data_IF_951639855049
#
_entry.id   IF_951639855049
#
_cell.length_a   1.000
_cell.length_b   1.000
_cell.length_c   1.000
_cell.angle_alpha   90.00
_cell.angle_beta   90.00
_cell.angle_gamma   90.00
#
_symmetry.space_group_name_H-M   'P 1'
#
loop_
_entity.id
_entity.type
_entity.pdbx_description
1 polymer ?
#
# COMPACT_ATOMS: atom_id res chain seq x y z
N UNK A 1 -30.21 -8.78 23.95
CA UNK A 1 -29.35 -9.27 23.97
C UNK A 1 -29.23 -10.33 22.73
N UNK A 2 -27.93 -10.06 22.09
CA UNK A 2 -27.70 -10.47 20.89
C UNK A 2 -27.48 -11.91 21.19
N UNK A 3 -27.34 -13.11 20.11
CA UNK A 3 -27.11 -14.39 20.63
C UNK A 3 -25.81 -14.17 19.60
N UNK A 4 -24.80 -14.53 20.77
CA UNK A 4 -23.27 -14.88 20.28
C UNK A 4 -22.93 -16.35 19.85
N UNK A 5 -22.47 -16.37 18.53
CA UNK A 5 -21.89 -17.69 17.78
C UNK A 5 -20.67 -17.43 17.76
N UNK A 6 -19.68 -18.69 18.31
CA UNK A 6 -18.53 -18.11 18.10
C UNK A 6 -17.94 -19.29 16.78
N UNK A 7 -17.00 -19.01 15.85
CA UNK A 7 -16.64 -19.61 15.26
C UNK A 7 -15.11 -19.84 14.92
N UNK A 8 -14.73 -21.52 15.46
CA UNK A 8 -13.82 -22.11 15.52
C UNK A 8 -12.51 -21.45 14.58
N UNK A 9 -11.40 -21.33 14.84
CA UNK A 9 -10.00 -21.04 14.06
C UNK A 9 -10.01 -21.63 12.88
N UNK A 10 -9.99 -22.69 12.53
CA UNK A 10 -10.27 -23.29 11.34
C UNK A 10 -11.24 -23.19 10.31
N UNK A 11 -12.26 -23.49 11.15
CA UNK A 11 -13.91 -22.71 10.01
C UNK A 11 -13.47 -20.69 9.99
N UNK A 12 -12.66 -20.75 10.31
CA UNK A 12 -12.93 -18.68 10.90
C UNK A 12 -11.61 -18.65 8.98
N UNK A 13 -10.57 -19.21 8.89
CA UNK A 13 -9.44 -19.38 8.03
C UNK A 13 -10.41 -20.29 7.11
N UNK A 14 -11.12 -21.34 7.01
CA UNK A 14 -11.80 -21.18 5.49
C UNK A 14 -12.86 -20.42 5.04
N UNK A 15 -13.57 -19.60 6.26
CA UNK A 15 -14.79 -18.91 5.73
C UNK A 15 -13.32 -17.13 5.01
N UNK A 16 -12.26 -17.02 5.46
CA UNK A 16 -11.27 -15.80 5.25
C UNK A 16 -10.60 -16.31 3.66
N UNK A 17 -10.72 -18.14 3.44
CA UNK A 17 -10.13 -18.15 1.97
C UNK A 17 -11.48 -17.82 1.27
N UNK A 18 -12.66 -17.75 1.68
CA UNK A 18 -14.13 -17.85 0.67
C UNK A 18 -14.29 -16.73 0.46
N UNK A 19 -13.92 -15.74 1.56
CA UNK A 19 -13.95 -14.53 1.61
C UNK A 19 -13.18 -14.04 -0.09
N UNK A 20 -11.94 -14.83 -0.52
CA UNK A 20 -11.06 -14.25 -1.05
C UNK A 20 -11.76 -15.12 -2.47
N UNK A 21 -11.82 -16.10 -2.86
CA UNK A 21 -12.54 -16.49 -3.79
C UNK A 21 -13.64 -15.66 -4.15
N UNK A 22 -14.95 -15.56 -3.12
CA UNK A 22 -16.04 -14.20 -3.81
C UNK A 22 -15.84 -13.28 -4.37
N UNK A 23 -14.61 -12.44 -3.69
CA UNK A 23 -14.03 -11.29 -4.17
C UNK A 23 -13.40 -11.56 -5.69
N UNK A 24 -12.45 -12.35 -6.02
CA UNK A 24 -12.03 -13.07 -6.87
C UNK A 24 -13.28 -12.96 -8.27
N UNK A 25 -14.28 -13.71 -7.88
CA UNK A 25 -15.21 -14.04 -8.63
C UNK A 25 -15.72 -12.61 -8.76
N UNK A 26 -16.31 -11.63 -8.30
CA UNK A 26 -17.05 -10.63 -8.26
C UNK A 26 -15.93 -9.96 -9.21
N UNK A 27 -14.84 -9.46 -9.05
CA UNK A 27 -13.97 -8.71 -9.47
C UNK A 27 -13.91 -9.18 -11.16
N UNK A 28 -13.89 -10.70 -11.37
CA UNK A 28 -14.02 -11.05 -12.71
C UNK A 28 -15.17 -10.41 -13.56
N UNK A 29 -16.16 -10.57 -12.15
CA UNK A 29 -17.58 -10.53 -13.47
C UNK A 29 -17.51 -9.04 -13.71
N UNK A 30 -17.76 -8.05 -12.87
CA UNK A 30 -17.46 -6.28 -12.86
C UNK A 30 -16.04 -5.62 -13.26
N UNK A 31 -16.43 -4.89 -14.34
CA UNK A 31 -15.41 -4.26 -15.09
C UNK A 31 -15.02 -3.41 -14.52
N UNK A 32 -16.20 -2.48 -13.90
CA UNK A 32 -15.41 -1.31 -13.00
C UNK A 32 -14.50 -1.53 -11.30
N UNK A 33 -14.47 -2.58 -11.29
CA UNK A 33 -13.83 -2.96 -10.08
C UNK A 33 -12.04 -3.45 -10.11
N UNK A 34 -12.86 -4.62 -11.92
CA UNK A 34 -10.94 -4.57 -12.15
C UNK A 34 -10.48 -3.33 -12.67
N UNK A 35 -11.47 -2.57 -13.42
CA UNK A 35 -10.76 -1.29 -14.05
C UNK A 35 -9.80 -0.38 -13.01
N UNK A 36 -10.35 -0.52 -11.85
CA UNK A 36 -10.00 0.35 -10.27
C UNK A 36 -8.35 -0.71 -9.52
N UNK A 37 -8.73 -1.41 -10.23
CA UNK A 37 -8.02 -2.52 -9.24
C UNK A 37 -8.12 -2.49 -7.81
N UNK A 38 -9.53 -3.03 -7.59
CA UNK A 38 -10.11 -2.75 -6.21
C UNK A 38 -9.71 -4.17 -5.30
N UNK A 39 -9.01 -4.09 -4.19
CA UNK A 39 -8.37 -5.37 -3.63
C UNK A 39 -9.53 -6.78 -3.79
N UNK A 40 -9.37 -7.89 -4.36
CA UNK A 40 -10.01 -9.04 -3.54
C UNK A 40 -10.94 -9.40 -2.47
N UNK A 41 -9.68 -8.94 -1.35
CA UNK A 41 -9.61 -9.27 -0.07
C UNK A 41 -11.10 -8.19 0.70
N UNK A 42 -11.12 -7.18 -0.29
CA UNK A 42 -12.32 -5.98 0.16
C UNK A 42 -13.46 -6.14 -0.58
N UNK A 43 -13.64 -6.83 -1.87
CA UNK A 43 -14.66 -6.91 -2.16
C UNK A 43 -15.49 -7.81 -1.44
N UNK A 44 -14.61 -8.89 -1.25
CA UNK A 44 -15.57 -10.38 -0.62
C UNK A 44 -15.67 -9.99 0.71
N UNK A 45 -14.66 -9.45 1.33
CA UNK A 45 -14.63 -8.77 3.15
C UNK A 45 -15.74 -7.79 3.38
N UNK A 46 -16.40 -6.75 2.10
CA UNK A 46 -16.93 -6.03 2.58
C UNK A 46 -18.93 -6.51 2.55
N UNK A 47 -18.99 -7.69 1.21
CA UNK A 47 -19.90 -8.71 1.40
C UNK A 47 -20.56 -9.02 2.38
N UNK A 48 -19.40 -10.21 3.18
CA UNK A 48 -19.28 -10.74 4.90
C UNK A 48 -19.57 -9.58 5.72
N UNK A 49 -19.21 -8.45 5.73
CA UNK A 49 -19.19 -7.63 7.00
C UNK A 49 -20.39 -7.30 6.60
N UNK A 50 -21.31 -6.99 5.24
CA UNK A 50 -22.45 -6.55 5.25
C UNK A 50 -23.84 -7.71 5.92
N UNK A 51 -23.49 -9.16 5.45
CA UNK A 51 -24.46 -9.92 6.05
C UNK A 51 -23.85 -10.23 7.42
N UNK A 52 -23.28 -10.21 8.10
CA UNK A 52 -23.05 -9.82 9.64
C UNK A 52 -23.29 -8.39 10.28
N UNK A 53 -23.39 -7.63 9.37
CA UNK A 53 -24.35 -6.19 9.85
C UNK A 53 -26.21 -6.71 9.68
N UNK A 54 -26.42 -7.31 8.80
CA UNK A 54 -27.51 -7.58 8.60
C UNK A 54 -27.91 -8.59 9.80
N UNK A 55 -27.13 -9.60 10.44
CA UNK A 55 -27.11 -10.85 11.51
C UNK A 55 -27.33 -10.02 12.71
N UNK A 56 -26.61 -8.93 12.79
CA UNK A 56 -26.50 -8.01 14.37
C UNK A 56 -27.86 -7.38 14.88
N UNK A 57 -28.28 -6.84 13.57
CA UNK A 57 -29.53 -6.27 13.44
C UNK A 57 -30.85 -6.92 13.34
N UNK A 58 -30.75 -8.73 12.87
CA UNK A 58 -31.40 -9.59 13.53
C UNK A 58 -31.23 -10.45 15.27
N UNK A 59 -30.25 -9.75 15.97
CA UNK A 59 -29.80 -10.37 17.17
C UNK A 59 -29.01 -11.50 17.31
N UNK A 60 -28.25 -11.44 16.21
CA UNK A 60 -26.90 -12.51 16.55
C UNK A 60 -25.61 -11.79 16.13
N UNK A 61 -24.95 -12.12 16.68
CA UNK A 61 -23.74 -12.03 16.96
C UNK A 61 -22.60 -12.90 16.37
N UNK A 62 -21.37 -12.56 15.02
CA UNK A 62 -20.39 -13.23 15.22
C UNK A 62 -19.62 -12.85 15.53
N UNK A 63 -18.62 -13.81 15.96
CA UNK A 63 -17.45 -13.92 16.69
C UNK A 63 -16.50 -14.97 15.63
N UNK A 64 -15.41 -14.59 15.29
CA UNK A 64 -13.99 -15.32 14.63
C UNK A 64 -13.28 -15.61 15.28
N UNK A 65 -12.37 -16.83 15.50
CA UNK A 65 -10.88 -16.96 16.10
C UNK A 65 -10.00 -16.89 14.93
N UNK A 66 -9.01 -16.07 15.42
CA UNK A 66 -8.02 -15.52 13.87
C UNK A 66 -6.64 -15.30 14.45
N UNK A 67 -6.08 -16.51 14.49
CA UNK A 67 -4.69 -17.05 15.24
C UNK A 67 -3.79 -16.44 14.52
N UNK A 68 -3.99 -16.73 13.55
CA UNK A 68 -3.33 -16.53 12.37
C UNK A 68 -2.99 -15.05 11.74
N UNK A 69 -4.55 -13.80 11.56
CA UNK A 69 -4.00 -12.65 11.35
C UNK A 69 -2.83 -11.80 11.63
N UNK A 70 -2.35 -12.01 12.65
CA UNK A 70 -1.22 -11.13 12.90
C UNK A 70 -0.14 -11.74 12.19
N UNK A 71 -0.12 -13.27 12.00
CA UNK A 71 1.00 -13.67 11.83
C UNK A 71 1.10 -13.48 10.44
N UNK A 72 0.44 -13.61 9.21
CA UNK A 72 0.10 -12.62 7.73
C UNK A 72 0.29 -11.49 7.55
N UNK A 73 -0.20 -10.67 8.97
CA UNK A 73 -0.10 -9.40 8.55
C UNK A 73 1.55 -9.26 8.56
N UNK A 74 2.37 -9.83 9.74
CA UNK A 74 3.96 -9.65 9.92
C UNK A 74 4.71 -10.20 9.56
N UNK A 75 4.15 -11.51 8.18
CA UNK A 75 4.93 -12.32 7.20
C UNK A 75 4.57 -10.65 5.81
N UNK A 76 3.53 -10.26 5.63
CA UNK A 76 3.51 -9.24 4.49
C UNK A 76 4.47 -8.13 4.22
N UNK A 77 4.92 -7.64 6.01
CA UNK A 77 5.77 -6.35 6.33
C UNK A 77 6.83 -7.30 6.13
N UNK A 78 7.41 -8.13 6.54
CA UNK A 78 8.79 -8.55 6.15
C UNK A 78 9.34 -9.08 5.08
N UNK A 79 8.18 -9.38 3.67
CA UNK A 79 8.18 -9.07 2.33
C UNK A 79 8.79 -7.68 2.03
N UNK A 80 8.34 -6.93 2.24
CA UNK A 80 8.52 -5.30 2.34
C UNK A 80 9.92 -5.32 2.25
N UNK A 81 10.17 -6.08 4.21
CA UNK A 81 11.65 -5.27 3.89
C UNK A 81 12.56 -6.18 3.15
N UNK A 82 12.49 -7.57 2.78
CA UNK A 82 13.01 -8.88 2.27
C UNK A 82 13.17 -8.07 0.44
N UNK A 83 12.49 -7.31 0.19
CA UNK A 83 12.56 -6.56 -1.24
C UNK A 83 12.93 -5.66 -1.51
N UNK A 84 13.42 -4.64 0.24
CA UNK A 84 14.22 -3.57 -0.25
C UNK A 84 15.59 -3.82 0.12
N UNK A 85 16.49 -3.53 -1.31
CA UNK A 85 17.54 -3.94 -1.63
C UNK A 85 18.06 -2.48 -2.08
N UNK A 86 19.18 -2.28 -1.31
CA UNK A 86 19.95 -1.43 -1.52
C UNK A 86 20.43 -1.41 -3.34
N UNK A 87 21.21 -2.17 -3.79
CA UNK A 87 21.50 -2.34 -5.09
C UNK A 87 20.63 -1.95 -6.05
N UNK A 88 19.33 -2.32 -6.18
CA UNK A 88 17.58 -1.56 -6.46
C UNK A 88 17.85 -0.53 -6.35
N UNK A 89 17.93 0.37 -5.12
CA UNK A 89 17.90 1.70 -5.29
C UNK A 89 19.34 2.42 -5.78
N UNK A 90 20.33 1.85 -5.76
CA UNK A 90 21.24 2.08 -6.80
C UNK A 90 21.28 2.10 -8.07
N UNK A 91 20.80 1.21 -8.76
CA UNK A 91 20.56 1.16 -9.75
C UNK A 91 19.33 1.85 -10.95
N UNK A 92 18.70 2.61 -9.73
CA UNK A 92 17.68 3.64 -10.23
C UNK A 92 18.44 4.75 -10.25
N UNK A 93 19.63 5.10 -10.26
CA UNK A 93 20.12 6.03 -10.31
C UNK A 93 19.68 7.79 -9.46
N UNK A 94 20.76 8.82 -9.61
CA UNK A 94 19.84 9.94 -8.67
C UNK A 94 18.43 10.41 -9.31
N UNK A 95 17.56 9.95 -10.23
CA UNK A 95 16.20 10.06 -10.55
C UNK A 95 15.70 9.54 -9.36
N UNK A 96 15.52 8.43 -8.70
CA UNK A 96 15.32 7.24 -7.87
C UNK A 96 15.08 8.30 -6.56
N UNK A 97 16.40 8.74 -5.95
CA UNK A 97 16.66 9.60 -4.92
C UNK A 97 15.98 10.63 -5.27
N UNK A 98 15.88 11.47 -5.87
CA UNK A 98 14.99 12.73 -5.80
C UNK A 98 13.26 12.32 -5.79
N UNK A 99 12.77 11.55 -6.26
CA UNK A 99 11.71 11.15 -6.18
C UNK A 99 11.29 10.58 -4.61
N UNK A 100 12.33 10.22 -4.30
CA UNK A 100 11.92 9.47 -2.84
C UNK A 100 11.79 10.73 -2.22
N UNK A 101 12.92 12.00 -2.53
CA UNK A 101 13.20 13.03 -1.31
C UNK A 101 11.42 13.86 -1.59
N UNK A 102 11.35 13.67 -2.50
CA UNK A 102 9.94 14.57 -3.09
C UNK A 102 8.83 14.31 -2.22
N UNK A 103 8.57 12.42 -2.48
CA UNK A 103 7.35 11.61 -2.00
C UNK A 103 7.65 11.59 -0.46
N UNK A 104 8.41 11.89 -0.07
CA UNK A 104 8.88 11.86 1.44
C UNK A 104 8.30 12.81 1.83
N UNK A 105 8.45 14.29 1.28
CA UNK A 105 8.16 15.12 1.50
C UNK A 105 7.25 15.88 2.08
N UNK A 106 6.19 15.10 0.77
CA UNK A 106 4.88 15.00 0.51
C UNK A 106 3.97 14.22 1.82
N UNK A 107 4.87 13.56 1.90
CA UNK A 107 4.16 12.77 3.14
C UNK A 107 4.03 13.42 4.53
N UNK A 108 5.18 14.17 4.95
CA UNK A 108 4.75 15.06 5.67
C UNK A 108 3.79 16.36 5.74
N UNK A 109 3.84 16.35 4.12
CA UNK A 109 2.16 17.48 3.80
C UNK A 109 0.94 17.17 4.29
N UNK A 110 1.02 15.61 4.07
CA UNK A 110 0.04 14.85 3.63
C UNK A 110 -0.50 14.70 5.20
N UNK A 111 0.16 14.28 6.20
CA UNK A 111 -0.25 13.95 7.43
C UNK A 111 -0.46 15.30 8.11
N UNK A 112 0.87 16.66 7.97
CA UNK A 112 0.33 17.91 8.59
C UNK A 112 -1.37 17.68 7.92
N UNK A 113 -1.86 17.74 6.92
CA UNK A 113 -3.11 17.99 6.35
C UNK A 113 -4.19 17.10 7.11
N UNK A 114 -3.81 15.98 6.80
CA UNK A 114 -5.14 15.09 8.12
C UNK A 114 -4.72 15.59 9.40
N UNK A 115 -3.94 15.65 9.92
CA UNK A 115 -3.74 16.15 11.31
C UNK A 115 -4.63 16.92 11.61
N UNK A 116 -4.59 17.87 10.87
CA UNK A 116 -4.96 19.51 11.62
C UNK A 116 -6.49 19.60 10.72
N UNK A 117 -6.69 18.93 9.59
CA UNK A 117 -8.18 18.85 9.52
C UNK A 117 -8.74 17.35 10.51
N UNK A 118 -8.28 16.45 10.53
CA UNK A 118 -9.33 15.96 11.67
C UNK A 118 -9.48 16.75 13.21
N UNK A 119 -8.50 17.73 13.29
CA UNK A 119 -8.29 18.45 14.51
C UNK A 119 -9.56 19.27 14.71
N UNK A 120 -9.69 20.24 13.45
CA UNK A 120 -10.42 21.14 12.73
C UNK A 120 -11.44 20.50 12.77
N UNK A 121 -12.25 19.02 12.26
CA UNK A 121 -13.60 18.56 12.56
C UNK A 121 -13.93 18.07 13.74
N UNK A 122 -12.86 18.10 14.69
CA UNK A 122 -13.78 17.19 16.10
C UNK A 122 -13.47 16.23 16.51
N UNK A 123 -12.21 15.60 15.69
CA UNK A 123 -11.70 14.34 15.71
C UNK A 123 -10.53 14.16 16.60
N UNK A 124 -9.87 12.88 17.15
CA UNK A 124 -8.73 12.47 17.61
C UNK A 124 -7.85 13.08 16.54
N UNK A 125 -6.77 13.78 16.47
CA UNK A 125 -5.31 14.27 15.51
C UNK A 125 -5.16 12.77 14.53
N UNK A 126 -4.64 12.13 15.93
CA UNK A 126 -4.28 10.54 15.27
C UNK A 126 -5.24 10.16 14.27
N UNK A 127 -6.17 10.23 13.83
CA UNK A 127 -7.16 9.88 12.85
C UNK A 127 -7.30 10.64 11.82
N UNK A 128 -6.48 11.30 12.17
CA UNK A 128 -6.30 12.72 10.78
C UNK A 128 -4.95 11.81 9.72
N UNK A 129 -3.77 10.46 10.74
CA UNK A 129 -3.18 9.97 10.29
C UNK A 129 -2.94 8.73 9.60
N UNK A 130 -4.85 8.35 9.52
CA UNK A 130 -5.30 7.26 9.02
C UNK A 130 -5.81 8.15 7.86
N UNK A 131 -6.92 8.75 7.63
CA UNK A 131 -6.98 9.57 6.52
C UNK A 131 -5.79 9.97 5.95
N UNK A 132 -4.31 9.95 6.06
CA UNK A 132 -3.39 10.99 5.51
C UNK A 132 -2.64 9.61 4.89
N UNK A 133 -1.25 9.67 5.44
CA UNK A 133 -0.25 8.83 4.92
C UNK A 133 0.08 7.42 5.37
N UNK A 134 -0.94 6.81 6.04
CA UNK A 134 -1.55 5.30 6.53
C UNK A 134 -1.71 4.56 5.40
N UNK A 135 -3.17 5.53 4.84
CA UNK A 135 -3.89 4.83 3.88
C UNK A 135 -3.80 4.98 2.57
N UNK A 136 -3.29 6.58 2.57
CA UNK A 136 -2.96 6.85 1.03
C UNK A 136 -1.78 7.08 0.36
N UNK A 137 -0.35 6.50 1.13
CA UNK A 137 0.49 6.40 0.81
C UNK A 137 0.56 4.58 0.99
N UNK A 138 0.20 4.40 2.04
CA UNK A 138 1.20 2.87 2.66
C UNK A 138 -0.11 1.97 1.73
N UNK A 139 -1.43 2.19 1.55
CA UNK A 139 -2.30 1.62 1.42
C UNK A 139 -2.85 0.58 2.28
N UNK A 140 -3.97 -0.43 1.58
CA UNK A 140 -5.03 -1.43 2.81
C UNK A 140 -4.15 -2.16 3.89
N UNK A 141 -2.38 -2.35 3.42
CA UNK A 141 -1.94 -3.25 4.14
C UNK A 141 -1.51 -2.69 5.65
N UNK A 142 -0.93 -0.94 5.04
CA UNK A 142 -0.58 -0.25 6.53
C UNK A 142 -1.65 0.46 7.17
N UNK A 143 -2.51 0.48 6.49
CA UNK A 143 -3.63 1.09 7.22
C UNK A 143 -4.34 -0.27 8.03
N UNK A 144 -4.71 -1.57 7.86
CA UNK A 144 -5.15 -2.44 8.73
C UNK A 144 -4.23 -2.79 9.68
N UNK A 145 -3.10 -2.32 9.54
CA UNK A 145 -1.66 -2.93 10.32
C UNK A 145 -1.75 -1.90 11.62
N UNK A 146 -1.52 -0.19 11.06
CA UNK A 146 -2.09 0.66 12.18
C UNK A 146 -3.06 0.75 12.40
N UNK A 147 -4.43 0.59 11.84
CA UNK A 147 -6.03 0.55 12.87
C UNK A 147 -5.39 -0.75 13.97
N UNK A 148 -4.96 -1.71 14.01
CA UNK A 148 -4.43 -2.70 15.08
C UNK A 148 -3.78 -1.77 16.47
N UNK A 149 -2.11 -1.11 16.26
CA UNK A 149 -1.78 -0.16 16.90
C UNK A 149 -2.66 0.75 17.50
N UNK A 150 -3.55 1.50 16.56
CA UNK A 150 -4.06 2.64 17.36
C UNK A 150 -5.05 1.98 18.11
N UNK A 151 -5.72 1.12 17.94
CA UNK A 151 -6.94 0.66 18.92
C UNK A 151 -5.77 0.14 19.88
N UNK A 152 -5.36 -0.68 20.30
CA UNK A 152 -4.55 -1.30 20.99
C UNK A 152 -3.56 -0.54 22.25
N UNK A 153 -2.98 0.68 21.31
CA UNK A 153 -2.07 1.32 22.19
C UNK A 153 -2.70 2.94 22.40
N UNK A 154 -3.30 3.27 21.65
CA UNK A 154 -4.39 4.52 21.78
C UNK A 154 -5.74 4.44 22.13
N UNK A 155 -6.17 3.40 22.11
CA UNK A 155 -7.59 3.35 22.73
C UNK A 155 -8.63 3.71 21.36
N UNK A 156 -8.37 4.19 20.39
CA UNK A 156 -9.75 4.87 19.38
C UNK A 156 -9.85 3.73 18.73
N UNK A 157 -11.69 3.96 18.71
CA UNK A 157 -12.18 2.70 18.46
C UNK A 157 -12.43 2.81 16.59
N UNK A 158 -12.96 1.53 16.09
CA UNK A 158 -13.60 1.85 14.99
C UNK A 158 -12.35 2.39 13.73
N UNK A 159 -11.14 2.27 14.09
CA UNK A 159 -9.61 2.55 13.08
C UNK A 159 -9.57 1.77 11.85
N UNK A 160 -9.87 0.38 11.46
CA UNK A 160 -10.27 -0.45 10.66
C UNK A 160 -10.88 0.15 9.61
N UNK A 161 -12.25 -0.13 9.93
CA UNK A 161 -13.31 0.59 9.19
C UNK A 161 -12.99 1.66 8.65
N UNK A 162 -12.32 2.82 8.69
CA UNK A 162 -11.78 4.24 8.65
C UNK A 162 -11.05 4.01 7.52
N UNK A 163 -9.82 3.28 8.23
CA UNK A 163 -8.69 2.97 7.47
C UNK A 163 -8.67 1.89 5.76
N UNK A 164 -9.84 1.13 5.82
CA UNK A 164 -10.15 0.22 4.96
C UNK A 164 -11.03 1.23 3.50
N UNK A 165 -11.88 2.48 4.00
CA UNK A 165 -11.98 2.91 3.26
C UNK A 165 -11.56 4.43 2.32
N UNK A 166 -11.08 4.95 3.29
CA UNK A 166 -10.34 5.65 3.10
C UNK A 166 -8.78 5.26 2.13
N UNK A 167 -8.26 3.77 2.28
CA UNK A 167 -7.25 3.22 1.00
C UNK A 167 -8.42 3.19 -0.16
N UNK A 168 -9.30 2.68 -0.15
CA UNK A 168 -10.50 2.39 -1.24
C UNK A 168 -10.50 3.36 -2.03
N UNK A 169 -11.07 5.09 -1.19
CA UNK A 169 -11.30 5.90 -1.63
C UNK A 169 -9.71 6.59 -2.19
N UNK A 170 -8.85 6.47 -1.65
CA UNK A 170 -7.52 6.68 -2.21
C UNK A 170 -7.78 6.29 -3.46
N UNK A 171 -7.15 4.59 -3.62
CA UNK A 171 -7.24 4.17 -5.22
C UNK A 171 -7.70 4.26 -6.11
N UNK A 172 -9.17 4.29 -5.92
CA UNK A 172 -10.01 4.89 -6.71
C UNK A 172 -9.83 6.41 -7.11
N UNK A 173 -9.57 7.46 -6.37
CA UNK A 173 -9.41 8.77 -6.93
C UNK A 173 -7.70 8.94 -7.29
N UNK A 174 -6.85 7.97 -6.71
CA UNK A 174 -5.28 8.29 -7.19
C UNK A 174 -5.89 7.72 -8.95
N UNK A 175 -6.16 6.53 -9.26
CA UNK A 175 -6.37 6.07 -10.02
C UNK A 175 -7.29 7.47 -11.48
N UNK A 176 -8.27 8.09 -10.76
CA UNK A 176 -8.87 9.21 -11.47
C UNK A 176 -8.01 10.33 -11.91
N UNK A 177 -6.85 10.86 -11.16
CA UNK A 177 -7.19 11.99 -10.72
C UNK A 177 -5.49 11.76 -11.88
N UNK A 178 -4.55 10.62 -11.71
CA UNK A 178 -3.24 10.56 -11.83
C UNK A 178 -3.18 11.37 -13.58
N UNK A 179 -3.59 10.34 -13.98
CA UNK A 179 -3.73 10.65 -15.89
C UNK A 179 -3.79 11.79 -16.31
N UNK A 180 -4.90 12.70 -15.42
CA UNK A 180 -5.20 13.78 -16.32
C UNK A 180 -4.49 15.04 -15.49
N UNK A 181 -4.04 14.66 -14.40
CA UNK A 181 -3.05 15.53 -13.96
C UNK A 181 -1.98 15.60 -14.94
N UNK A 182 -0.98 14.40 -15.23
CA UNK A 182 -0.22 14.02 -16.16
C UNK A 182 -0.67 14.21 -17.77
N UNK A 183 -0.85 14.61 -18.33
CA UNK A 183 -2.05 14.76 -19.57
C UNK A 183 -1.81 15.80 -19.82
N UNK A 184 -2.45 16.99 -18.52
CA UNK A 184 -2.21 18.46 -18.69
C UNK A 184 -1.30 18.76 -18.19
N UNK A 185 0.29 18.78 -18.26
CA UNK A 185 1.24 18.49 -17.77
C UNK A 185 1.94 18.40 -19.53
N UNK A 186 1.86 17.50 -19.90
CA UNK A 186 2.58 17.10 -21.20
C UNK A 186 1.46 18.00 -22.07
N UNK A 187 0.47 18.46 -22.48
CA UNK A 187 -0.41 19.26 -23.34
C UNK A 187 0.08 20.56 -23.22
N UNK A 188 -0.09 20.96 -22.22
CA UNK A 188 0.34 22.34 -21.51
C UNK A 188 2.02 22.62 -21.78
N UNK A 189 3.13 22.08 -22.00
CA UNK A 189 3.82 22.62 -21.70
C UNK A 189 5.03 21.81 -23.31
N UNK A 190 3.83 21.27 -23.76
CA UNK A 190 4.45 20.38 -25.57
C UNK A 190 5.69 19.81 -25.01
N UNK A 191 5.54 19.00 -24.79
CA UNK A 191 6.59 17.43 -23.89
C UNK A 191 6.35 16.46 -24.40
N UNK A 192 7.51 15.72 -25.04
CA UNK A 192 7.14 14.85 -26.23
C UNK A 192 7.93 13.43 -25.27
N UNK A 193 7.62 12.09 -25.56
CA UNK A 193 8.75 10.85 -24.92
C UNK A 193 10.17 11.21 -26.12
N UNK A 194 11.28 10.53 -25.41
CA UNK A 194 12.49 10.96 -26.68
C UNK A 194 11.90 9.87 -27.14
N UNK A 195 11.02 8.96 -27.40
CA UNK A 195 11.07 7.97 -28.31
C UNK A 195 10.16 8.29 -29.35
N UNK A 196 9.04 8.94 -28.99
CA UNK A 196 8.46 9.50 -30.27
C UNK A 196 6.79 9.19 -29.84
N UNK A 197 6.02 10.51 -30.76
CA UNK A 197 4.45 10.34 -30.48
C UNK A 197 4.01 9.15 -29.89
N UNK A 198 3.05 8.34 -29.14
CA UNK A 198 2.39 7.25 -29.21
C UNK A 198 1.14 7.38 -30.00
N UNK A 199 1.12 6.74 -31.08
CA UNK A 199 0.05 7.08 -32.27
C UNK A 199 -0.08 6.33 -33.34
N UNK A 200 -0.75 5.36 -33.60
CA UNK A 200 -0.97 4.28 -34.97
C UNK A 200 0.14 4.37 -35.78
N UNK A 201 1.20 4.57 -35.56
CA UNK A 201 2.54 3.80 -36.35
C UNK A 201 2.75 2.98 -35.52
N UNK A 202 2.16 1.54 -35.83
CA UNK A 202 2.40 0.24 -34.39
C UNK A 202 4.16 -0.15 -34.54
N UNK A 203 5.14 0.59 -34.86
CA UNK A 203 6.46 0.36 -35.14
C UNK A 203 7.07 0.73 -34.38
N UNK A 204 6.59 1.66 -33.31
CA UNK A 204 7.57 2.16 -31.85
C UNK A 204 7.81 0.95 -30.90
N UNK A 205 6.99 0.23 -30.77
CA UNK A 205 6.93 -0.91 -29.80
C UNK A 205 7.67 -2.19 -30.94
N UNK A 206 7.71 -2.45 -31.58
CA UNK A 206 9.02 -2.67 -33.06
C UNK A 206 9.75 -2.68 -32.99
N UNK A 207 9.97 -1.58 -33.47
CA UNK A 207 11.41 -0.65 -33.55
C UNK A 207 12.34 -0.72 -32.30
N UNK A 208 11.84 -1.00 -31.00
CA UNK A 208 12.74 -1.23 -29.56
C UNK A 208 11.93 -2.18 -29.03
N UNK A 209 12.27 -2.95 -29.06
CA UNK A 209 11.28 -4.42 -28.33
C UNK A 209 12.49 -4.58 -26.78
N UNK A 210 13.25 -3.75 -26.65
CA UNK A 210 14.07 -3.45 -25.72
C UNK A 210 13.27 -2.52 -24.78
N UNK A 211 12.16 -1.99 -25.01
CA UNK A 211 11.58 -0.76 -23.90
C UNK A 211 10.39 -1.33 -22.89
N UNK A 212 10.24 -2.42 -23.46
CA UNK A 212 9.61 -3.19 -22.55
C UNK A 212 9.96 -3.52 -21.59
N UNK A 213 9.82 -2.51 -20.13
CA UNK A 213 10.36 -2.97 -19.23
C UNK A 213 10.01 -4.13 -18.48
N UNK A 214 9.14 -5.00 -19.27
CA UNK A 214 8.71 -6.12 -18.59
C UNK A 214 9.18 -7.58 -19.48
N UNK A 215 9.98 -8.07 -18.94
CA UNK A 215 10.67 -8.91 -19.87
C UNK A 215 9.51 -10.48 -19.72
N UNK A 216 8.99 -10.64 -20.45
CA UNK A 216 7.84 -11.64 -20.73
C UNK A 216 8.72 -13.26 -20.65
N UNK A 217 9.96 -13.28 -20.55
CA UNK A 217 10.83 -14.11 -20.65
C UNK A 217 11.70 -14.57 -19.23
N UNK A 218 11.76 -13.38 -18.23
CA UNK A 218 12.47 -13.96 -17.33
C UNK A 218 11.90 -14.52 -16.53
N UNK A 219 11.77 -15.81 -16.65
CA UNK A 219 10.96 -16.95 -16.07
C UNK A 219 11.95 -17.24 -14.76
N UNK A 220 11.46 -16.48 -13.59
CA UNK A 220 11.89 -16.81 -12.43
C UNK A 220 10.85 -17.55 -11.62
N UNK A 221 11.29 -18.71 -12.27
CA UNK A 221 9.94 -19.78 -11.77
C UNK A 221 9.58 -20.26 -10.29
N UNK A 222 8.38 -19.68 -9.88
CA UNK A 222 8.29 -20.27 -8.49
C UNK A 222 8.04 -21.54 -8.17
N UNK A 223 8.92 -22.66 -7.35
CA UNK A 223 9.03 -23.76 -7.20
C UNK A 223 8.94 -23.76 -5.60
N UNK A 224 7.97 -25.25 -5.27
CA UNK A 224 8.37 -25.40 -3.98
C UNK A 224 9.28 -25.06 -3.07
N UNK A 225 10.76 -25.06 -3.94
CA UNK A 225 11.99 -25.42 -3.00
C UNK A 225 12.04 -23.98 -2.64
N UNK A 226 12.21 -22.67 -3.55
CA UNK A 226 11.94 -21.54 -3.58
C UNK A 226 11.04 -20.96 -2.50
N UNK A 227 9.35 -21.24 -2.42
CA UNK A 227 8.88 -21.08 -1.79
C UNK A 227 9.21 -21.67 -0.26
N UNK A 228 9.16 -22.92 -0.05
CA UNK A 228 10.12 -23.20 1.35
C UNK A 228 10.99 -22.69 1.95
N UNK A 229 12.13 -22.27 1.09
CA UNK A 229 13.07 -21.37 1.85
C UNK A 229 13.05 -19.62 1.90
N UNK A 230 11.83 -18.96 0.89
CA UNK A 230 11.42 -17.55 1.49
C UNK A 230 10.51 -17.79 2.76
N UNK A 231 9.56 -18.77 2.49
CA UNK A 231 8.76 -18.80 4.06
C UNK A 231 9.60 -19.29 5.04
N UNK A 232 11.20 -19.63 5.29
CA UNK A 232 11.56 -20.00 6.28
C UNK A 232 12.29 -18.57 6.68
N UNK A 233 12.55 -17.77 5.89
CA UNK A 233 13.07 -16.32 5.61
C UNK A 233 12.25 -15.61 6.49
N UNK A 234 11.05 -15.59 5.93
CA UNK A 234 9.69 -14.83 6.75
C UNK A 234 9.39 -14.91 8.52
N UNK A 235 10.21 -16.18 8.51
CA UNK A 235 9.58 -16.63 9.93
C UNK A 235 10.32 -16.66 10.93
N UNK A 236 12.00 -16.43 9.97
CA UNK A 236 12.96 -15.68 10.97
C UNK A 236 12.27 -14.15 11.40
N UNK A 237 11.81 -13.50 10.13
CA UNK A 237 11.29 -12.23 10.68
C UNK A 237 10.35 -12.02 11.41
N UNK A 238 9.24 -12.76 11.05
CA UNK A 238 8.05 -12.95 12.21
C UNK A 238 8.58 -13.30 13.94
N UNK A 239 9.14 -14.52 13.81
CA UNK A 239 9.74 -14.60 14.73
C UNK A 239 10.21 -14.03 15.86
N UNK A 240 11.43 -12.90 15.25
CA UNK A 240 12.51 -12.10 15.22
C UNK A 240 11.81 -11.36 15.88
N UNK A 241 11.05 -10.69 15.08
CA UNK A 241 9.83 -9.42 15.68
C UNK A 241 9.20 -9.25 16.97
N UNK A 242 8.58 -10.64 17.51
CA UNK A 242 7.94 -10.87 18.83
C UNK A 242 9.22 -11.01 19.58
N UNK A 243 10.37 -11.36 19.46
CA UNK A 243 11.48 -11.69 20.12
C UNK A 243 12.10 -10.39 20.88
N UNK A 244 11.97 -9.46 19.55
CA UNK A 244 12.90 -8.07 19.21
C UNK A 244 11.58 -7.52 20.38
N UNK A 245 10.38 -7.21 20.15
CA UNK A 245 9.33 -6.89 20.56
C UNK A 245 9.31 -7.08 22.29
N UNK A 246 9.01 -7.93 22.56
CA UNK A 246 9.26 -8.69 23.74
C UNK A 246 10.21 -8.76 25.01
N UNK A 247 11.80 -8.18 23.73
CA UNK A 247 12.70 -7.60 24.72
C UNK A 247 12.78 -6.26 25.07
N UNK A 248 12.43 -4.93 24.33
CA UNK A 248 12.35 -4.13 23.94
C UNK A 248 11.25 -3.72 25.17
N UNK A 249 10.16 -4.24 25.09
CA UNK A 249 9.13 -4.03 26.34
C UNK A 249 9.25 -4.49 27.79
N UNK A 250 10.64 -5.26 27.67
CA UNK A 250 11.01 -6.00 29.13
C UNK A 250 11.86 -4.75 29.34
N UNK A 251 13.38 -4.13 28.79
CA UNK A 251 13.88 -3.38 28.83
C UNK A 251 13.15 -2.00 29.09
N UNK A 252 11.63 -1.44 28.85
CA UNK A 252 11.57 -0.48 28.47
C UNK A 252 12.46 1.11 27.98
N UNK A 253 12.59 0.35 26.91
CA UNK A 253 13.38 1.16 25.69
C UNK A 253 12.42 2.55 24.76
N UNK A 254 12.51 3.14 25.70
CA UNK A 254 10.92 4.40 25.45
C UNK A 254 11.17 4.83 23.96
N UNK A 255 12.48 4.74 23.18
CA UNK A 255 12.62 4.83 21.99
C UNK A 255 12.20 3.75 20.81
N UNK A 256 12.74 2.79 20.92
CA UNK A 256 12.33 1.71 20.65
C UNK A 256 10.28 1.07 20.77
N UNK A 257 9.72 1.28 21.49
CA UNK A 257 8.15 1.50 21.35
C UNK A 257 7.73 1.62 20.21
N UNK A 258 7.72 0.79 19.41
CA UNK A 258 7.33 0.63 17.87
C UNK A 258 6.36 -0.56 17.75
N UNK A 259 5.71 -0.36 16.55
CA UNK A 259 4.62 -1.33 16.06
C UNK A 259 5.10 -2.75 15.88
N UNK A 260 4.93 -3.72 16.31
CA UNK A 260 5.76 -5.33 16.11
C UNK A 260 5.93 -5.50 14.45
N UNK A 261 5.24 -5.12 13.75
CA UNK A 261 5.30 -5.28 12.02
C UNK A 261 6.25 -4.35 11.63
N UNK A 262 6.68 -3.27 12.41
CA UNK A 262 8.17 -2.97 12.16
C UNK A 262 9.24 -3.36 12.15
N UNK A 263 9.13 -4.15 13.18
CA UNK A 263 10.58 -4.68 13.54
C UNK A 263 10.48 -6.37 12.16
N UNK A 264 9.43 -6.83 11.94
CA UNK A 264 9.24 -7.74 11.07
C UNK A 264 9.87 -7.18 9.54
N UNK A 265 9.31 -5.67 9.49
CA UNK A 265 9.96 -5.36 8.33
C UNK A 265 11.56 -4.81 8.24
N UNK A 266 12.01 -4.39 9.66
CA UNK A 266 13.79 -4.01 9.60
C UNK A 266 14.39 -5.41 9.73
N UNK A 267 13.75 -6.38 10.22
CA UNK A 267 14.39 -7.66 10.07
C UNK A 267 14.69 -8.02 8.76
N UNK A 268 13.52 -8.10 7.68
CA UNK A 268 13.64 -8.51 6.38
C UNK A 268 14.50 -7.38 5.80
N UNK A 269 15.19 -5.65 6.08
CA UNK A 269 15.81 -5.16 5.42
C UNK A 269 17.31 -5.28 5.76
N UNK A 270 17.34 -6.03 7.03
CA UNK A 270 18.71 -6.72 7.39
C UNK A 270 18.97 -7.74 6.62
N UNK A 271 18.47 -8.94 6.37
CA UNK A 271 18.40 -9.94 6.04
C UNK A 271 19.01 -9.97 4.38
N UNK A 272 17.95 -8.99 3.66
CA UNK A 272 18.29 -8.67 2.31
C UNK A 272 19.87 -8.19 1.79
N UNK A 273 20.14 -6.91 2.64
CA UNK A 273 20.84 -6.45 2.39
C UNK A 273 22.26 -7.27 3.07
N UNK A 274 22.35 -7.93 4.11
CA UNK A 274 23.48 -9.03 4.58
C UNK A 274 23.65 -9.86 3.49
N UNK A 275 22.55 -10.52 2.67
CA UNK A 275 22.88 -11.72 1.81
C UNK A 275 23.01 -10.94 0.82
N UNK A 276 23.16 -10.01 0.34
CA UNK A 276 23.44 -9.24 -1.06
C UNK A 276 25.23 -8.68 -0.31
N UNK A 277 25.67 -8.20 0.10
CA UNK A 277 26.90 -7.84 0.45
C UNK A 277 27.53 -8.65 0.32
N UNK A 278 27.00 -9.54 1.23
CA UNK A 278 28.02 -11.05 1.42
C UNK A 278 28.14 -12.23 -0.07
N UNK A 279 27.29 -11.76 -0.95
CA UNK A 279 27.02 -12.50 -2.47
C UNK A 279 26.88 -13.85 -2.04
N UNK A 280 26.05 -13.75 -1.02
CA UNK A 280 26.19 -15.62 -0.91
C UNK A 280 24.63 -16.15 -1.50
N UNK A 281 23.91 -15.31 -1.60
CA UNK A 281 22.73 -15.83 -2.14
C UNK A 281 21.77 -14.60 -2.63
N UNK A 282 21.47 -14.34 -3.85
CA UNK A 282 20.33 -13.33 -4.33
C UNK A 282 18.55 -13.60 -3.65
N UNK A 283 18.44 -12.83 -3.25
CA UNK A 283 17.01 -13.40 -2.94
C UNK A 283 16.07 -13.37 -4.45
N UNK A 284 15.11 -14.03 -4.48
CA UNK A 284 14.17 -14.46 -5.56
C UNK A 284 13.43 -13.54 -5.19
N UNK A 285 13.18 -12.19 -5.80
CA UNK A 285 12.19 -11.13 -5.97
C UNK A 285 10.27 -11.67 -6.10
N UNK A 286 10.31 -12.63 -7.18
CA UNK A 286 9.35 -12.95 -7.66
C UNK A 286 8.45 -13.85 -6.71
N UNK A 287 9.19 -14.81 -6.24
CA UNK A 287 8.81 -15.45 -4.66
C UNK A 287 8.46 -15.13 -4.05
N UNK A 288 9.35 -13.61 -3.48
CA UNK A 288 9.26 -12.87 -1.98
C UNK A 288 7.64 -12.20 -2.16
N UNK A 289 7.58 -11.66 -3.49
CA UNK A 289 6.31 -10.35 -4.07
C UNK A 289 4.98 -11.97 -3.60
N UNK A 290 4.84 -12.83 -4.36
CA UNK A 290 4.26 -13.42 -4.63
C UNK A 290 3.55 -14.11 -2.85
N UNK A 291 4.62 -14.74 -2.12
CA UNK A 291 4.30 -15.01 -0.73
C UNK A 291 3.71 -13.86 0.19
N UNK A 292 4.05 -12.53 -0.33
CA UNK A 292 3.85 -10.94 0.37
C UNK A 292 2.09 -10.68 -0.32
N UNK A 293 1.95 -10.62 -1.45
CA UNK A 293 0.66 -10.71 -2.36
C UNK A 293 -0.01 -11.80 -1.88
N UNK A 294 0.09 -12.81 -1.11
CA UNK A 294 -0.73 -14.38 -0.47
C UNK A 294 -0.92 -13.73 0.92
N UNK A 295 -0.03 -12.97 2.02
CA UNK A 295 0.20 -13.14 2.91
C UNK A 295 -0.77 -11.55 3.26
N UNK A 296 -0.43 -10.86 2.22
CA UNK A 296 -2.11 -9.75 2.31
C UNK A 296 -2.77 -9.83 2.24
N UNK A 297 -3.72 -10.33 1.17
CA UNK A 297 -4.83 -10.74 0.94
C UNK A 297 -5.31 -11.69 1.74
N UNK A 298 -4.66 -12.71 2.75
CA UNK A 298 -5.40 -13.60 3.97
C UNK A 298 -5.35 -12.36 5.19
N UNK A 299 -4.17 -12.07 5.55
CA UNK A 299 -4.25 -11.06 6.55
C UNK A 299 -5.16 -9.70 6.11
N UNK A 300 -5.70 -9.32 5.01
CA UNK A 300 -6.89 -8.52 4.55
C UNK A 300 -8.53 -9.35 5.08
N UNK A 301 -8.00 -10.55 4.50
CA UNK A 301 -9.71 -11.11 4.46
C UNK A 301 -10.05 -11.43 5.66
N UNK A 302 -9.43 -11.80 6.42
CA UNK A 302 -9.40 -12.06 8.18
C UNK A 302 -9.61 -10.88 8.92
N UNK A 303 -9.59 -9.64 8.29
CA UNK A 303 -9.43 -8.19 9.24
C UNK A 303 -10.75 -7.59 8.52
N UNK A 304 -10.79 -8.17 7.34
CA UNK A 304 -12.75 -7.33 6.80
C UNK A 304 -13.65 -8.00 7.21
N UNK A 305 -13.27 -9.45 7.58
CA UNK A 305 -14.81 -10.27 7.90
C UNK A 305 -15.23 -9.78 9.33
N UNK A 306 -14.41 -9.36 9.68
CA UNK A 306 -14.75 -9.02 11.58
C UNK A 306 -15.03 -7.68 11.73
N UNK A 307 -15.18 -6.73 10.11
CA UNK A 307 -15.34 -5.14 10.30
C UNK A 307 -16.87 -4.93 11.10
N UNK A 308 -17.39 -3.77 11.69
CA UNK A 308 -18.29 -3.38 12.53
C UNK A 308 -18.94 -1.96 11.65
N UNK A 309 -19.75 -2.23 10.37
CA UNK A 309 -19.91 -1.46 9.45
C UNK A 309 -20.59 -0.39 10.24
N UNK A 310 -21.31 -0.90 11.42
CA UNK A 310 -22.19 0.03 12.16
C UNK A 310 -21.84 1.03 12.79
N UNK A 311 -20.54 0.75 13.50
CA UNK A 311 -20.12 1.30 14.10
C UNK A 311 -19.02 3.13 13.21
N UNK A 312 -19.57 3.11 11.57
CA UNK A 312 -18.32 4.10 11.44
C UNK A 312 -19.26 5.36 10.52
N UNK A 313 -20.86 5.12 10.94
CA UNK A 313 -21.55 5.73 10.40
C UNK A 313 -21.44 7.68 10.58
N UNK A 314 -21.26 8.20 12.16
CA UNK A 314 -21.36 9.26 12.15
C UNK A 314 -20.07 9.66 11.51
N UNK A 315 -18.95 8.94 11.85
CA UNK A 315 -17.36 9.53 11.17
C UNK A 315 -17.22 9.41 9.97
N UNK A 316 -18.05 9.01 8.75
CA UNK A 316 -18.08 8.81 7.37
C UNK A 316 -18.32 10.41 6.74
N UNK A 317 -18.79 11.58 7.41
CA UNK A 317 -18.53 12.71 6.74
C UNK A 317 -17.46 13.97 6.95
N UNK A 318 -16.79 13.14 8.09
CA UNK A 318 -15.54 13.94 8.39
C UNK A 318 -14.28 13.50 7.79
N UNK A 319 -14.17 12.16 7.69
CA UNK A 319 -13.43 11.65 6.85
C UNK A 319 -13.65 11.55 5.28
N UNK A 320 -14.49 12.08 4.96
CA UNK A 320 -15.00 12.16 3.28
C UNK A 320 -14.07 13.74 2.68
N UNK A 321 -14.47 14.42 3.59
CA UNK A 321 -13.85 15.77 3.62
C UNK A 321 -12.58 15.71 3.93
N UNK A 322 -12.15 15.36 4.67
CA UNK A 322 -10.27 15.18 4.34
C UNK A 322 -9.72 14.01 3.13
N UNK A 323 -10.60 13.70 2.73
CA UNK A 323 -9.78 12.70 2.00
C UNK A 323 -10.26 13.73 0.77
N UNK A 324 -11.07 14.29 0.10
CA UNK A 324 -11.16 15.17 -0.46
C UNK A 324 -10.53 16.21 -0.66
N UNK A 325 -10.11 17.00 0.32
CA UNK A 325 -8.82 18.05 1.15
C UNK A 325 -7.34 17.23 0.14
N UNK A 326 -7.35 16.08 0.69
CA UNK A 326 -5.65 15.15 0.41
C UNK A 326 -5.52 15.01 -1.09
N UNK A 327 -7.03 14.49 -1.92
CA UNK A 327 -6.95 14.68 -3.34
C UNK A 327 -6.70 15.62 -4.21
N UNK A 328 -7.18 16.90 -3.36
CA UNK A 328 -6.78 18.41 -4.40
C UNK A 328 -5.47 18.24 -3.71
N UNK A 329 -4.80 18.55 -3.15
CA UNK A 329 -3.68 18.71 -2.28
C UNK A 329 -2.61 18.05 -3.07
N UNK A 330 -2.67 16.22 -2.86
CA UNK A 330 -1.72 15.98 -3.87
C UNK A 330 -1.98 15.93 -5.32
N UNK A 331 -2.78 16.69 -5.91
CA UNK A 331 -2.75 16.71 -7.46
C UNK A 331 -2.28 18.30 -7.32
N UNK A 332 -2.42 19.37 -6.38
CA UNK A 332 -1.48 20.66 -6.90
C UNK A 332 -0.12 19.95 -6.84
N UNK A 333 0.21 19.32 -5.31
CA UNK A 333 1.67 19.14 -5.38
C UNK A 333 2.70 18.40 -6.47
N UNK A 334 1.99 17.21 -7.00
CA UNK A 334 2.17 16.89 -8.08
C UNK A 334 2.23 17.53 -9.40
N UNK A 335 1.38 18.28 -9.76
CA UNK A 335 1.55 19.43 -10.97
C UNK A 335 3.01 20.68 -10.65
N UNK A 336 2.48 21.19 -9.13
CA UNK A 336 3.92 22.12 -8.88
C UNK A 336 5.04 22.03 -8.55
N UNK A 337 5.08 20.88 -7.95
CA UNK A 337 6.66 19.97 -6.81
C UNK A 337 7.45 19.32 -7.76
N UNK A 338 6.38 17.88 -7.40
CA UNK A 338 6.96 16.55 -8.82
C UNK A 338 7.33 16.96 -9.96
N UNK A 339 6.56 17.05 -10.56
CA UNK A 339 6.84 17.65 -12.14
C UNK A 339 8.05 18.69 -12.27
N UNK A 340 7.96 19.82 -11.27
CA UNK A 340 9.20 20.61 -11.63
C UNK A 340 10.82 19.98 -11.25
N UNK A 341 10.80 19.32 -9.88
CA UNK A 341 11.69 18.95 -9.21
C UNK A 341 12.33 17.48 -9.88
N UNK A 342 11.38 16.67 -10.70
CA UNK A 342 11.97 16.08 -11.74
C UNK A 342 12.46 16.55 -13.05
N UNK A 343 12.26 17.60 -13.08
CA UNK A 343 13.08 18.17 -14.34
C UNK A 343 12.50 18.76 -15.36
N UNK A 344 10.48 18.74 -15.62
CA UNK A 344 10.00 19.66 -16.68
C UNK A 344 10.00 18.70 -17.50
N UNK A 345 10.20 17.69 -17.89
CA UNK A 345 10.47 17.08 -19.13
C UNK A 345 9.29 15.89 -19.46
N UNK A 346 8.89 15.10 -20.43
CA UNK A 346 8.38 14.03 -20.37
C UNK A 346 8.05 12.96 -19.30
N UNK A 347 9.27 12.50 -18.85
CA UNK A 347 9.51 11.35 -17.89
C UNK A 347 8.86 12.13 -16.20
N UNK A 348 8.90 13.43 -16.19
CA UNK A 348 8.81 13.97 -14.85
C UNK A 348 6.81 14.21 -14.87
N UNK A 349 6.27 14.34 -16.13
CA UNK A 349 5.03 13.95 -16.29
C UNK A 349 4.25 12.86 -16.04
N UNK A 350 5.27 11.84 -16.50
CA UNK A 350 4.62 10.34 -16.20
C UNK A 350 4.77 10.24 -14.97
N UNK A 351 6.14 10.52 -14.38
CA UNK A 351 6.26 10.68 -12.47
C UNK A 351 5.21 11.26 -11.92
N UNK A 352 5.03 12.50 -12.03
CA UNK A 352 3.79 13.18 -11.43
C UNK A 352 2.35 12.13 -11.62
N UNK A 353 2.35 11.66 -12.87
CA UNK A 353 0.93 10.75 -12.85
C UNK A 353 0.99 9.40 -12.00
N UNK A 354 2.61 8.99 -11.48
CA UNK A 354 2.23 7.76 -11.34
C UNK A 354 2.38 8.27 -9.11
N UNK A 355 3.04 9.31 -8.91
CA UNK A 355 2.75 10.07 -8.30
C UNK A 355 1.78 10.46 -7.67
N UNK A 356 0.80 10.23 -7.88
CA UNK A 356 -1.09 10.75 -7.97
C UNK A 356 -1.12 9.63 -7.78
N UNK A 357 -0.75 8.43 -8.32
CA UNK A 357 -1.12 7.21 -8.29
C UNK A 357 -1.03 6.73 -7.20
N UNK A 358 -0.03 6.17 -6.47
CA UNK A 358 1.10 5.46 -5.60
C UNK A 358 0.41 6.54 -4.02
N UNK A 359 0.45 7.86 -4.45
CA UNK A 359 0.47 8.91 -3.10
C UNK A 359 -1.13 9.28 -2.98
N UNK A 360 -1.73 8.56 -3.43
CA UNK A 360 -3.63 8.44 -2.78
C UNK A 360 -3.89 6.56 -2.96
N UNK A 361 -2.78 5.93 -2.85
CA UNK A 361 -3.72 4.92 -3.18
C UNK A 361 -2.25 3.68 -2.69
N UNK A 362 -2.01 2.84 -4.08
CA UNK A 362 -0.98 1.57 -3.75
C UNK A 362 -0.06 2.08 -5.27
N UNK A 363 0.72 1.09 -5.27
CA UNK A 363 1.92 1.18 -6.56
C UNK A 363 1.32 0.66 -8.02
N UNK A 364 0.49 -0.55 -7.79
CA UNK A 364 -0.69 -0.60 -8.81
C UNK A 364 -1.23 0.13 -10.02
N UNK A 365 -2.00 1.10 -8.36
CA UNK A 365 -2.49 2.58 -9.29
C UNK A 365 -1.57 3.19 -9.98
N UNK A 366 -0.08 3.53 -9.41
CA UNK A 366 0.39 4.38 -10.34
C UNK A 366 0.97 3.58 -11.44
N UNK A 367 1.38 2.49 -11.66
CA UNK A 367 1.52 1.87 -12.91
C UNK A 367 0.26 2.25 -13.65
N UNK A 368 -0.91 2.25 -13.56
CA UNK A 368 -2.07 2.41 -14.53
C UNK A 368 -1.93 3.44 -15.06
N UNK A 369 -1.84 4.47 -14.18
CA UNK A 369 -1.81 5.81 -14.83
C UNK A 369 -0.60 5.94 -15.65
N UNK A 370 0.27 5.34 -15.21
CA UNK A 370 1.27 5.92 -16.29
C UNK A 370 1.56 5.01 -17.45
N UNK A 371 0.92 3.93 -17.48
CA UNK A 371 0.16 3.01 -18.16
C UNK A 371 -0.81 3.80 -19.23
N UNK A 372 -1.83 4.57 -19.11
CA UNK A 372 -2.62 5.10 -19.33
C UNK A 372 -1.88 6.41 -20.82
N UNK A 373 -0.57 7.00 -19.92
CA UNK A 373 0.19 8.37 -20.24
C UNK A 373 0.58 7.74 -21.16
N UNK A 374 1.51 6.66 -21.22
CA UNK A 374 2.77 6.15 -22.12
C UNK A 374 2.25 5.26 -23.24
N UNK A 375 0.58 4.84 -23.34
CA UNK A 375 -0.20 4.15 -24.45
C UNK A 375 -0.48 5.75 -25.45
N UNK A 376 -0.61 6.56 -24.74
CA UNK A 376 -1.21 7.76 -26.02
C UNK A 376 0.05 8.24 -26.28
N UNK A 377 0.94 9.00 -25.22
CA UNK A 377 1.99 10.05 -25.20
C UNK A 377 3.73 9.46 -25.53
N UNK A 378 3.78 8.11 -25.68
CA UNK A 378 4.40 7.21 -25.94
C UNK A 378 5.55 7.07 -24.54
N UNK A 379 6.44 5.69 -24.64
CA UNK A 379 7.40 4.79 -24.08
C UNK A 379 8.62 5.88 -22.65
N UNK A 380 7.75 5.67 -21.66
CA UNK A 380 9.02 6.31 -20.70
C UNK A 380 9.46 6.00 -19.51
N UNK A 381 10.57 4.63 -19.75
CA UNK A 381 11.13 3.31 -19.00
C UNK A 381 12.09 4.61 -17.32
N UNK A 382 12.43 5.44 -18.09
CA UNK A 382 12.85 6.15 -16.39
C UNK A 382 11.68 6.25 -15.74
N UNK A 383 10.48 6.40 -16.03
CA UNK A 383 9.62 6.24 -14.83
C UNK A 383 8.79 5.06 -14.35
N UNK A 384 8.84 4.17 -15.25
CA UNK A 384 8.76 3.09 -14.73
C UNK A 384 9.54 2.09 -14.08
N UNK A 385 10.88 2.60 -13.65
CA UNK A 385 11.87 2.33 -13.26
C UNK A 385 11.77 3.30 -11.96
N UNK A 386 11.75 4.49 -12.16
CA UNK A 386 11.98 5.51 -10.71
C UNK A 386 10.47 4.80 -9.44
N UNK A 387 9.52 5.04 -10.22
CA UNK A 387 8.56 4.97 -9.58
C UNK A 387 7.60 3.53 -8.58
N UNK A 388 7.89 2.40 -9.32
CA UNK A 388 7.91 1.03 -8.44
C UNK A 388 9.03 0.83 -7.57
N UNK A 389 10.20 1.31 -8.07
CA UNK A 389 11.44 1.05 -7.17
C UNK A 389 11.08 2.20 -5.49
N UNK A 390 10.73 3.31 -6.04
CA UNK A 390 10.26 4.13 -4.30
C UNK A 390 9.21 3.86 -3.97
N UNK A 391 7.94 3.75 -5.00
CA UNK A 391 6.48 3.16 -4.31
C UNK A 391 6.43 2.03 -3.86
N UNK A 392 6.96 1.14 -4.08
CA UNK A 392 6.89 -0.35 -3.63
C UNK A 392 8.20 -0.68 -2.71
N UNK A 393 8.69 -0.18 -2.27
CA UNK A 393 9.72 -0.58 -1.38
C UNK A 393 10.15 0.79 -0.31
N UNK A 394 10.34 1.38 -1.07
CA UNK A 394 11.32 2.48 -0.14
C UNK A 394 10.40 3.36 0.71
N UNK A 395 9.17 3.80 0.05
CA UNK A 395 8.00 4.92 0.42
C UNK A 395 7.37 4.40 1.79
N UNK A 396 7.13 2.93 2.16
CA UNK A 396 6.55 2.51 3.38
C UNK A 396 7.30 2.19 4.73
N UNK A 397 8.74 2.62 4.10
CA UNK A 397 10.07 2.84 5.38
C UNK A 397 10.52 3.94 5.70
N UNK A 398 9.81 5.05 4.83
CA UNK A 398 9.88 6.45 5.16
C UNK A 398 9.41 6.85 5.87
N UNK A 399 7.59 6.48 5.28
CA UNK A 399 6.17 7.07 6.08
C UNK A 399 6.05 6.33 6.97
N UNK A 400 6.92 5.31 7.71
CA UNK A 400 6.88 4.86 8.96
C UNK A 400 7.98 5.86 9.94
N UNK A 401 8.67 6.30 9.30
CA UNK A 401 10.01 6.78 9.87
C UNK A 401 9.34 8.47 10.54
N UNK A 402 8.42 8.88 9.35
CA UNK A 402 7.62 10.11 8.88
C UNK A 402 6.18 10.15 10.51
N UNK A 403 5.54 9.14 9.97
CA UNK A 403 4.74 8.32 11.29
C UNK A 403 4.58 8.76 12.66
N UNK A 404 6.16 7.51 13.12
CA UNK A 404 6.78 7.92 14.19
C UNK A 404 7.00 9.25 14.62
N UNK A 405 7.63 10.14 13.81
CA UNK A 405 7.89 11.66 13.80
C UNK A 405 6.26 12.31 14.45
N UNK A 406 5.59 11.94 13.80
CA UNK A 406 3.95 12.68 14.13
C UNK A 406 3.36 12.49 15.21
N UNK A 407 3.60 10.98 15.48
CA UNK A 407 2.66 10.17 16.96
C UNK A 407 3.85 11.06 17.93
N UNK A 408 4.89 10.91 17.88
CA UNK A 408 5.84 11.59 19.01
C UNK A 408 5.64 12.94 19.17
N UNK A 409 4.75 13.69 18.49
CA UNK A 409 4.63 15.26 18.35
C UNK A 409 3.47 15.48 19.26
N UNK A 410 2.40 14.49 18.64
CA UNK A 410 1.59 14.49 18.93
C UNK A 410 0.39 14.09 20.28
N UNK A 411 1.70 12.94 21.01
CA UNK A 411 1.34 12.23 22.24
C UNK A 411 2.89 12.73 22.83
#
# INVERSE_FOLDING_TARGET
MNHLISVGALESFLVAISVLFLGHFINAKLPILKKFNIPEPIVGGLIVACMITALHFNGIDLEFDLPLQNTFMLMFFATVGLAANYTQLMKGGAKVFIFLAVASFYIIIQNGVGVSLAAALGLDPLMGLIAGSITLSGGHGTGAAWSQTFQDVYGLDNVLEIAMASATFGLIIGGIIGSPVAQRLVEKNSIESEYGRGGRDAKTHEKFPELVTYNEYEEDKVTAKKVVEKLFFLLICVTGAKYVEQWVSTYEISWLMIPDFVYALFIGVIITNFLEVTKIRKLDAETVDMLGTVSLSLFLAMALMSLKLWNIFDLAIPFLVILAVQSVVLAIFTYYVTFKVMGSNYDAAVIAGGHCGFGLGATPTAVMNMGSIVNRFGPSPQAFMVVPIVGAFFIDIVNLIILQGYISFLG
#
